data_IF_876144060010
#
_entry.id   IF_876144060010
#
_cell.length_a   1.000
_cell.length_b   1.000
_cell.length_c   1.000
_cell.angle_alpha   90.00
_cell.angle_beta   90.00
_cell.angle_gamma   90.00
#
_symmetry.space_group_name_H-M   'P 1'
#
loop_
_entity.id
_entity.type
_entity.pdbx_description
1 polymer ?
#
# COMPACT_ATOMS: atom_id res chain seq x y z
N UNK A 1 11.80 15.47 1.51
CA UNK A 1 12.41 13.74 1.20
C UNK A 1 11.20 13.13 1.51
N UNK A 2 11.03 12.39 -0.21
CA UNK A 2 9.65 12.20 -0.56
C UNK A 2 9.19 10.71 0.24
N UNK A 3 7.70 10.61 0.62
CA UNK A 3 6.74 9.52 1.38
C UNK A 3 7.44 8.25 1.07
N UNK A 4 8.02 7.76 -0.56
CA UNK A 4 8.68 7.07 -0.89
C UNK A 4 9.72 6.70 -0.43
N UNK A 5 10.61 7.81 -0.21
CA UNK A 5 11.85 7.37 0.31
C UNK A 5 12.14 7.11 1.60
N UNK A 6 10.88 7.18 2.48
CA UNK A 6 10.88 6.87 3.69
C UNK A 6 10.55 5.33 4.07
N UNK A 7 9.47 5.07 2.73
CA UNK A 7 8.72 3.51 2.80
C UNK A 7 9.97 2.79 2.29
N UNK A 8 10.69 3.42 1.09
CA UNK A 8 11.44 2.51 0.47
C UNK A 8 12.73 2.31 1.82
N UNK A 9 13.56 3.18 2.55
CA UNK A 9 14.60 3.14 3.20
C UNK A 9 13.84 2.01 4.53
N UNK A 10 12.57 2.25 5.10
CA UNK A 10 12.44 1.28 5.82
C UNK A 10 12.25 0.09 5.75
N UNK A 11 12.22 -0.32 4.05
CA UNK A 11 11.55 -1.78 3.90
C UNK A 11 13.05 -2.15 3.92
N UNK A 12 14.21 -1.66 3.18
CA UNK A 12 15.73 -1.95 2.90
C UNK A 12 15.82 -1.96 4.25
N UNK A 13 15.63 -1.07 5.70
CA UNK A 13 16.11 -1.60 7.05
C UNK A 13 15.14 -2.87 7.69
N UNK A 14 14.14 -3.32 6.94
CA UNK A 14 14.03 -4.57 7.45
C UNK A 14 14.12 -5.60 7.25
N UNK A 15 14.27 -5.44 5.71
CA UNK A 15 15.18 -6.85 5.10
C UNK A 15 16.36 -6.81 6.07
N UNK A 16 17.50 -5.46 5.99
CA UNK A 16 18.64 -6.07 6.59
C UNK A 16 18.63 -6.74 8.26
N UNK A 17 17.57 -6.08 8.54
CA UNK A 17 17.38 -6.66 9.86
C UNK A 17 17.04 -7.92 10.06
N UNK A 18 16.03 -8.66 8.83
CA UNK A 18 15.86 -10.33 8.86
C UNK A 18 17.48 -10.51 8.57
N UNK A 19 17.71 -10.23 7.65
CA UNK A 19 19.39 -11.18 7.39
C UNK A 19 20.03 -10.90 8.62
N UNK A 20 20.21 -10.79 9.37
CA UNK A 20 21.09 -10.15 10.75
C UNK A 20 20.88 -10.83 11.81
N UNK A 21 19.57 -11.10 11.82
CA UNK A 21 19.00 -12.12 12.60
C UNK A 21 19.22 -13.55 12.48
N UNK A 22 19.46 -13.94 11.41
CA UNK A 22 19.70 -15.32 10.43
C UNK A 22 20.66 -15.02 10.49
N UNK A 23 21.58 -14.44 9.93
CA UNK A 23 22.92 -14.72 10.42
C UNK A 23 23.59 -14.67 11.95
N UNK A 24 22.98 -14.06 13.28
CA UNK A 24 23.01 -14.50 14.94
C UNK A 24 22.79 -15.71 15.10
N UNK A 25 21.45 -16.11 14.74
CA UNK A 25 21.14 -17.64 14.96
C UNK A 25 22.06 -18.53 14.26
N UNK A 26 22.11 -18.33 13.20
CA UNK A 26 23.37 -19.56 12.60
C UNK A 26 24.99 -19.28 13.75
N UNK A 27 25.02 -17.99 13.82
CA UNK A 27 26.65 -17.72 14.90
C UNK A 27 26.20 -18.74 16.22
N UNK A 28 24.93 -18.29 16.66
CA UNK A 28 24.60 -19.15 17.77
C UNK A 28 24.62 -20.58 18.04
N UNK A 29 24.42 -21.26 16.55
CA UNK A 29 24.37 -23.12 16.33
C UNK A 29 25.63 -23.28 16.01
N UNK A 30 26.47 -22.48 15.40
CA UNK A 30 27.88 -23.00 14.99
C UNK A 30 28.90 -22.80 16.66
N UNK A 31 28.41 -21.41 17.09
CA UNK A 31 28.93 -22.00 19.05
C UNK A 31 28.49 -22.86 19.68
N UNK A 32 27.78 -24.03 19.24
CA UNK A 32 27.15 -24.90 20.02
C UNK A 32 26.40 -24.20 20.97
N UNK A 33 25.78 -23.23 20.74
CA UNK A 33 24.74 -22.70 22.06
C UNK A 33 23.49 -23.09 21.75
N UNK A 34 23.14 -23.26 20.25
CA UNK A 34 21.88 -24.28 19.59
C UNK A 34 22.51 -24.99 19.09
N UNK A 35 20.89 -25.95 18.65
CA UNK A 35 20.75 -27.45 17.85
C UNK A 35 20.66 -26.50 16.70
N UNK A 36 21.08 -27.05 15.55
CA UNK A 36 20.39 -26.63 14.13
C UNK A 36 18.77 -26.85 14.42
N UNK A 37 18.43 -27.68 15.16
CA UNK A 37 16.90 -27.70 15.41
C UNK A 37 16.16 -26.70 15.49
N UNK A 38 16.94 -26.27 17.01
CA UNK A 38 16.14 -25.02 17.23
C UNK A 38 17.15 -23.58 16.89
N UNK A 39 18.04 -23.60 16.44
CA UNK A 39 18.24 -22.07 15.29
C UNK A 39 17.28 -22.23 13.96
N UNK A 40 17.16 -22.90 13.51
CA UNK A 40 15.78 -23.49 12.56
C UNK A 40 14.78 -22.73 12.77
N UNK A 41 14.00 -23.52 14.14
CA UNK A 41 13.05 -23.16 14.64
C UNK A 41 12.58 -21.85 15.32
N UNK A 42 13.37 -21.37 15.85
CA UNK A 42 13.66 -19.87 16.09
C UNK A 42 13.49 -18.47 14.99
N UNK A 43 14.31 -18.78 13.68
CA UNK A 43 13.96 -18.35 12.38
C UNK A 43 12.43 -18.43 11.99
N UNK A 44 12.30 -19.67 11.84
CA UNK A 44 10.74 -19.55 11.75
C UNK A 44 9.51 -18.98 12.47
N UNK A 45 9.93 -19.16 13.20
CA UNK A 45 8.79 -18.54 14.01
C UNK A 45 8.97 -16.99 14.21
N UNK A 46 10.13 -16.56 13.89
CA UNK A 46 10.78 -15.09 14.28
C UNK A 46 9.76 -14.54 12.52
N UNK A 47 10.62 -15.25 11.76
CA UNK A 47 9.86 -15.10 10.38
C UNK A 47 8.18 -15.00 9.94
N UNK A 48 7.67 -15.72 10.36
CA UNK A 48 6.41 -15.95 10.76
C UNK A 48 5.50 -14.97 11.53
N UNK A 49 6.10 -14.66 13.09
CA UNK A 49 5.43 -13.35 13.64
C UNK A 49 5.83 -12.54 13.15
N UNK A 50 7.11 -11.53 12.05
CA UNK A 50 7.28 -10.63 11.51
C UNK A 50 6.00 -10.77 10.13
N UNK A 51 5.96 -11.56 9.52
CA UNK A 51 5.14 -11.51 8.39
C UNK A 51 3.68 -11.02 9.14
N UNK A 52 3.09 -11.75 9.97
CA UNK A 52 1.86 -11.63 10.91
C UNK A 52 1.87 -9.56 11.52
N UNK A 53 2.55 -9.40 11.77
CA UNK A 53 3.14 -7.92 12.45
C UNK A 53 3.51 -7.07 11.46
N UNK A 54 3.76 -7.55 9.99
CA UNK A 54 4.17 -6.75 9.09
C UNK A 54 2.91 -6.64 7.88
N UNK A 55 1.87 -7.23 8.68
CA UNK A 55 0.42 -7.65 7.51
C UNK A 55 -0.50 -6.87 8.67
N UNK A 56 -0.27 -6.26 9.53
CA UNK A 56 -0.88 -5.94 10.32
C UNK A 56 -0.87 -4.10 10.57
N UNK A 57 0.48 -4.17 10.77
CA UNK A 57 1.00 -2.69 10.44
C UNK A 57 0.78 -1.78 9.02
N UNK A 58 0.86 -2.92 7.81
CA UNK A 58 0.44 -2.36 6.52
C UNK A 58 -0.83 -1.81 6.50
N UNK A 59 -1.74 -2.38 7.06
CA UNK A 59 -3.57 -2.26 7.29
C UNK A 59 -3.78 -0.77 8.15
N UNK A 60 -2.83 -1.13 9.53
CA UNK A 60 -2.50 0.28 9.99
C UNK A 60 -2.17 1.41 9.43
N UNK A 61 -1.23 0.99 8.83
CA UNK A 61 -0.91 2.37 7.85
C UNK A 61 -1.37 2.80 6.80
N UNK A 62 -2.36 2.05 6.13
CA UNK A 62 -3.25 2.40 4.93
C UNK A 62 -3.91 3.03 5.37
N UNK A 63 -4.78 2.52 7.02
CA UNK A 63 -5.75 3.76 6.98
C UNK A 63 -5.48 4.36 7.93
N UNK A 64 -4.11 4.93 8.03
CA UNK A 64 -3.68 6.11 8.85
C UNK A 64 -3.34 7.29 7.76
N UNK A 65 -2.87 6.83 6.54
CA UNK A 65 -2.51 7.47 5.35
C UNK A 65 -4.08 8.27 4.61
N UNK A 66 -4.77 6.77 4.69
CA UNK A 66 -6.49 7.28 4.32
C UNK A 66 -7.40 8.50 4.90
N UNK A 67 -6.99 8.35 6.61
CA UNK A 67 -7.54 8.86 7.11
C UNK A 67 -7.00 10.62 7.80
N UNK A 68 -5.86 10.62 6.73
CA UNK A 68 -4.79 11.47 7.03
C UNK A 68 -5.11 12.49 5.53
N UNK A 69 -5.34 11.68 4.84
CA UNK A 69 -5.67 12.53 3.21
C UNK A 69 -7.14 12.90 3.28
N UNK A 70 -8.13 12.18 4.12
CA UNK A 70 -9.27 12.66 4.22
C UNK A 70 -8.83 13.95 5.04
N UNK A 71 -8.27 14.21 6.12
CA UNK A 71 -8.25 15.09 7.18
C UNK A 71 -7.55 16.03 6.27
N UNK A 72 -6.57 16.02 4.84
CA UNK A 72 -6.26 17.41 4.32
C UNK A 72 -7.22 17.48 3.50
N UNK A 73 -8.49 16.82 3.19
CA UNK A 73 -9.43 17.35 2.15
C UNK A 73 -8.88 16.90 0.28
N UNK A 74 -7.88 16.32 0.78
CA UNK A 74 -7.14 15.71 -1.00
C UNK A 74 -8.13 14.78 -1.65
N UNK A 75 -8.63 14.96 -2.31
CA UNK A 75 -9.90 13.66 -3.26
C UNK A 75 -8.76 12.48 -3.86
N UNK A 76 -9.33 11.56 -3.34
CA UNK A 76 -8.75 9.80 -4.01
C UNK A 76 -8.99 10.53 -5.56
N UNK A 77 -7.87 9.75 -6.38
CA UNK A 77 -8.15 9.04 -7.32
C UNK A 77 -9.48 8.74 -8.08
N UNK A 78 -10.26 8.23 -7.18
CA UNK A 78 -11.68 7.25 -7.31
C UNK A 78 -12.86 8.60 -7.18
N UNK A 79 -12.83 9.66 -5.93
CA UNK A 79 -13.35 10.36 -5.97
C UNK A 79 -13.60 11.55 -7.20
N UNK A 80 -12.19 11.45 -8.10
CA UNK A 80 -12.48 12.77 -9.01
C UNK A 80 -13.15 11.57 -10.33
N UNK A 81 -12.93 10.50 -10.48
CA UNK A 81 -13.58 9.31 -10.91
C UNK A 81 -15.19 9.74 -11.16
N UNK A 82 -15.61 9.50 -9.97
CA UNK A 82 -16.79 9.40 -9.79
C UNK A 82 -17.42 10.92 -9.74
N UNK A 83 -16.87 12.15 -9.72
CA UNK A 83 -17.01 13.43 -10.09
C UNK A 83 -17.40 13.45 -11.45
N UNK A 84 -16.33 12.91 -12.10
CA UNK A 84 -16.48 12.78 -13.57
C UNK A 84 -17.44 12.15 -14.28
N UNK A 85 -17.92 10.93 -13.70
CA UNK A 85 -19.22 10.07 -14.62
C UNK A 85 -20.43 11.19 -13.88
N UNK A 86 -20.81 11.94 -12.53
CA UNK A 86 -21.66 12.68 -12.49
C UNK A 86 -21.79 14.10 -13.38
N UNK A 87 -20.51 14.66 -13.63
CA UNK A 87 -20.91 15.08 -14.49
C UNK A 87 -20.91 14.95 -16.05
N UNK A 88 -20.71 14.21 -16.71
CA UNK A 88 -20.78 13.39 -17.73
C UNK A 88 -22.52 13.15 -17.97
N UNK A 89 -23.02 12.38 -16.96
CA UNK A 89 -24.72 12.19 -16.61
C UNK A 89 -25.18 13.48 -16.63
N UNK A 90 -24.60 14.26 -15.88
CA UNK A 90 -25.72 15.47 -15.77
C UNK A 90 -25.03 16.34 -17.08
N UNK A 91 -24.30 16.40 -17.78
CA UNK A 91 -24.33 16.91 -19.22
C UNK A 91 -24.83 16.12 -20.45
N UNK A 92 -25.07 14.99 -20.51
CA UNK A 92 -25.92 14.31 -20.85
C UNK A 92 -27.40 14.82 -20.81
N UNK A 93 -28.08 14.95 -19.35
CA UNK A 93 -29.48 15.25 -18.71
C UNK A 93 -29.57 16.67 -19.89
N UNK A 94 -28.72 17.10 -19.39
CA UNK A 94 -28.58 18.97 -20.30
C UNK A 94 -28.59 19.04 -21.59
N UNK A 95 -28.07 18.30 -21.96
CA UNK A 95 -27.92 18.04 -23.40
C UNK A 95 -29.35 17.54 -24.08
N UNK A 96 -30.22 16.66 -23.21
CA UNK A 96 -31.57 15.93 -23.62
C UNK A 96 -32.55 17.12 -23.17
N UNK A 97 -32.21 18.08 -22.45
CA UNK A 97 -33.07 18.97 -21.43
C UNK A 97 -32.82 20.37 -22.59
N UNK A 98 -31.98 20.78 -23.04
CA UNK A 98 -31.72 21.66 -24.14
C UNK A 98 -32.51 21.36 -25.66
N UNK A 99 -32.69 20.13 -26.19
CA UNK A 99 -33.40 20.07 -27.40
C UNK A 99 -32.20 19.72 -28.21
N UNK A 100 -31.08 19.82 -27.90
CA UNK A 100 -29.92 19.39 -29.16
C UNK A 100 -30.06 18.00 -29.60
N UNK A 101 -30.51 18.07 -30.73
CA UNK A 101 -31.03 16.52 -31.38
C UNK A 101 -29.42 16.54 -32.54
N UNK A 102 -29.58 14.63 -31.67
CA UNK A 102 -28.59 13.83 -32.07
C UNK A 102 -28.43 14.09 -33.43
N UNK A 103 -27.42 14.80 -34.06
CA UNK A 103 -27.19 15.58 -35.52
C UNK A 103 -26.97 16.46 -35.77
N UNK A 104 -25.31 16.92 -35.11
CA UNK A 104 -24.52 17.27 -35.86
C UNK A 104 -23.19 17.47 -35.54
N UNK A 105 -22.40 16.33 -35.83
CA UNK A 105 -21.23 15.83 -35.96
C UNK A 105 -21.13 15.09 -37.72
N UNK A 106 -21.73 15.87 -38.39
CA UNK A 106 -20.98 15.58 -39.90
C UNK A 106 -20.44 16.77 -40.48
N UNK A 107 -19.39 17.24 -40.93
CA UNK A 107 -18.36 17.95 -41.82
C UNK A 107 -18.10 19.09 -40.98
N UNK A 108 -16.93 20.14 -40.34
CA UNK A 108 -15.64 20.04 -40.92
C UNK A 108 -14.67 19.48 -40.24
#
# INVERSE_FOLDING_TARGET
>A
MTIFDVVRNALLAGFGVQEKVREFIDDLVKKGELSESQGAKLVKEWTEKADKSTSDLSKSISELVTKTLEKMNIPTKDDIETLNKKIQNLSVRIKKLEGIPEGSETEE
#
